data_IF_210399825245
#
_entry.id   IF_210399825245
#
_cell.length_a   1.000
_cell.length_b   1.000
_cell.length_c   1.000
_cell.angle_alpha   90.00
_cell.angle_beta   90.00
_cell.angle_gamma   90.00
#
_symmetry.space_group_name_H-M   'P 1'
#
loop_
_entity.id
_entity.type
_entity.pdbx_description
1 polymer ?
#
# COMPACT_ATOMS: atom_id res chain seq x y z
N UNK A 1 5.47 -1.10 38.77
CA UNK A 1 6.80 -0.99 39.36
C UNK A 1 7.70 -2.28 38.41
N UNK A 2 7.62 -4.04 39.37
CA UNK A 2 8.12 -4.66 39.38
C UNK A 2 7.98 -5.68 37.47
N UNK A 3 7.42 -5.15 36.95
CA UNK A 3 7.14 -5.79 35.58
C UNK A 3 8.07 -5.42 35.22
N UNK A 4 7.84 -3.76 34.79
CA UNK A 4 8.97 -3.24 34.17
C UNK A 4 10.07 -3.74 34.41
N UNK A 5 10.71 -3.52 35.57
CA UNK A 5 12.27 -3.93 35.85
C UNK A 5 12.42 -5.26 35.61
N UNK A 6 11.72 -6.59 36.05
CA UNK A 6 11.20 -7.92 35.35
C UNK A 6 11.50 -7.70 34.21
N UNK A 7 10.97 -7.01 33.15
CA UNK A 7 11.07 -7.27 31.88
C UNK A 7 12.70 -6.39 31.46
N UNK A 8 13.23 -5.07 32.30
CA UNK A 8 14.37 -4.52 31.63
C UNK A 8 15.44 -5.32 32.18
N UNK A 9 15.47 -6.50 33.34
CA UNK A 9 16.55 -7.28 33.88
C UNK A 9 16.27 -8.21 33.01
N UNK A 10 15.43 -9.12 32.43
CA UNK A 10 15.19 -10.07 31.22
C UNK A 10 16.16 -10.24 29.50
N UNK A 11 15.63 -8.55 29.60
CA UNK A 11 16.47 -8.08 28.28
C UNK A 11 17.68 -8.08 28.63
N UNK A 12 18.35 -6.91 29.51
CA UNK A 12 19.72 -6.99 29.77
C UNK A 12 20.94 -8.47 30.28
N UNK A 13 19.71 -9.30 31.25
CA UNK A 13 20.37 -10.36 31.41
C UNK A 13 20.41 -11.36 29.95
N UNK A 14 19.24 -11.19 28.95
CA UNK A 14 19.45 -12.02 27.89
C UNK A 14 20.98 -11.57 27.04
N UNK A 15 20.92 -10.30 27.09
CA UNK A 15 22.13 -9.42 26.39
C UNK A 15 23.22 -9.96 26.49
N UNK A 16 23.47 -9.88 28.11
CA UNK A 16 24.80 -10.35 28.72
C UNK A 16 25.01 -12.16 28.49
N UNK A 17 23.89 -13.11 28.30
CA UNK A 17 23.35 -14.24 28.23
C UNK A 17 24.41 -14.58 26.49
N UNK A 18 24.02 -13.70 25.93
CA UNK A 18 24.54 -13.61 24.46
C UNK A 18 26.11 -13.51 24.47
N UNK A 19 26.74 -11.97 25.38
CA UNK A 19 27.67 -11.27 24.98
C UNK A 19 29.20 -12.61 26.21
N UNK A 20 28.53 -12.53 26.83
CA UNK A 20 29.64 -13.28 27.91
C UNK A 20 30.02 -14.32 27.97
N UNK A 21 29.57 -15.47 27.15
CA UNK A 21 29.98 -17.68 26.70
C UNK A 21 31.33 -16.88 25.75
N UNK A 22 31.11 -16.08 24.95
CA UNK A 22 31.95 -16.21 23.68
C UNK A 22 33.49 -15.99 24.51
N UNK A 23 33.31 -14.81 25.37
CA UNK A 23 34.17 -14.33 25.89
C UNK A 23 35.24 -15.05 26.86
N UNK A 24 34.04 -15.89 27.83
CA UNK A 24 34.74 -16.98 28.74
C UNK A 24 34.76 -18.75 28.05
N UNK A 25 34.69 -18.70 27.16
CA UNK A 25 35.11 -19.92 26.43
C UNK A 25 36.45 -20.03 25.72
N UNK A 26 37.47 -20.02 26.01
CA UNK A 26 38.87 -20.22 25.38
C UNK A 26 38.84 -20.86 23.73
N UNK A 27 39.08 -19.94 23.17
CA UNK A 27 38.92 -19.88 21.41
C UNK A 27 40.07 -21.42 20.91
N UNK A 28 41.06 -21.44 21.86
CA UNK A 28 41.36 -23.20 21.58
C UNK A 28 40.71 -23.96 21.96
N UNK A 29 39.49 -24.32 22.19
CA UNK A 29 38.78 -25.70 22.92
C UNK A 29 37.60 -25.71 21.56
N UNK A 30 36.97 -24.75 21.17
CA UNK A 30 36.03 -24.71 19.96
C UNK A 30 36.81 -24.99 18.65
N UNK A 31 38.00 -24.58 18.69
CA UNK A 31 38.60 -24.28 17.20
C UNK A 31 39.33 -26.14 16.95
N UNK A 32 39.79 -26.64 18.28
CA UNK A 32 40.34 -28.06 18.30
C UNK A 32 39.09 -29.11 18.01
N UNK A 33 37.98 -28.92 18.26
CA UNK A 33 36.36 -29.75 18.54
C UNK A 33 36.50 -29.64 17.14
N UNK A 34 35.99 -28.65 16.31
CA UNK A 34 35.55 -28.10 15.15
C UNK A 34 36.18 -28.83 13.93
N UNK A 35 37.80 -28.94 14.09
CA UNK A 35 38.97 -29.87 12.84
C UNK A 35 38.92 -30.63 13.42
N UNK A 36 38.64 -31.48 14.06
CA UNK A 36 38.73 -33.05 14.01
C UNK A 36 37.20 -33.51 13.99
N UNK A 37 36.33 -33.09 14.26
CA UNK A 37 34.75 -33.17 13.87
C UNK A 37 34.36 -33.66 12.60
N UNK A 38 35.03 -32.36 12.05
CA UNK A 38 35.10 -31.84 10.12
C UNK A 38 35.68 -33.20 9.56
N UNK A 39 37.26 -33.43 10.01
CA UNK A 39 38.12 -34.29 9.52
C UNK A 39 37.35 -36.18 9.37
N UNK A 40 36.75 -36.04 10.44
CA UNK A 40 35.74 -37.26 10.28
C UNK A 40 34.79 -38.16 9.41
N UNK A 41 33.91 -36.64 9.09
CA UNK A 41 32.98 -36.89 8.18
C UNK A 41 33.66 -37.31 6.79
N UNK A 42 34.67 -36.27 6.31
CA UNK A 42 35.51 -36.80 5.42
C UNK A 42 36.16 -38.05 4.93
N UNK A 43 36.90 -38.61 6.11
CA UNK A 43 37.50 -40.01 6.41
C UNK A 43 36.37 -41.35 5.99
N UNK A 44 34.68 -40.77 6.45
CA UNK A 44 33.62 -41.59 6.58
C UNK A 44 33.29 -41.31 5.35
N UNK A 45 33.26 -40.32 4.57
CA UNK A 45 32.45 -40.63 3.21
C UNK A 45 33.92 -41.45 2.34
N UNK A 46 35.17 -40.97 1.89
CA UNK A 46 35.85 -41.53 1.31
C UNK A 46 35.86 -42.99 1.33
N UNK A 47 35.51 -43.57 2.79
CA UNK A 47 35.61 -45.13 3.04
C UNK A 47 34.48 -45.73 1.86
N UNK A 48 33.73 -45.53 2.36
CA UNK A 48 31.90 -45.54 1.47
C UNK A 48 31.86 -45.20 0.17
N UNK A 49 32.57 -44.08 -0.26
CA UNK A 49 33.56 -43.85 -1.66
C UNK A 49 34.19 -45.37 -2.05
N UNK A 50 35.33 -46.01 -1.86
CA UNK A 50 36.10 -47.08 -1.84
C UNK A 50 35.18 -48.46 -1.87
N UNK A 51 34.67 -48.59 -0.82
CA UNK A 51 33.64 -49.73 -1.21
C UNK A 51 32.60 -49.59 -1.76
N UNK A 52 32.19 -48.29 -2.42
CA UNK A 52 31.04 -48.35 -3.56
C UNK A 52 32.08 -49.11 -4.98
N UNK A 53 33.19 -47.90 -5.03
CA UNK A 53 33.74 -48.20 -6.43
C UNK A 53 34.15 -49.69 -6.37
N UNK A 54 34.46 -50.83 -5.46
CA UNK A 54 34.71 -52.18 -5.42
C UNK A 54 33.10 -52.73 -5.28
N UNK A 55 32.13 -52.51 -5.32
CA UNK A 55 30.91 -52.78 -5.85
C UNK A 55 30.13 -53.05 -6.78
N UNK A 56 30.84 -51.40 -7.60
CA UNK A 56 30.84 -51.36 -8.95
C UNK A 56 31.91 -51.55 -9.90
N UNK A 57 32.98 -52.80 -9.38
CA UNK A 57 33.84 -52.84 -10.12
C UNK A 57 34.85 -52.06 -10.58
N UNK A 58 34.47 -50.92 -10.70
CA UNK A 58 35.55 -49.63 -10.69
C UNK A 58 37.09 -49.90 -10.53
N UNK A 59 36.90 -50.69 -8.89
CA UNK A 59 37.84 -51.18 -8.20
C UNK A 59 38.36 -52.72 -8.47
N UNK A 60 39.44 -52.96 -8.38
CA UNK A 60 39.62 -54.15 -8.10
C UNK A 60 39.86 -54.73 -6.95
N UNK A 61 39.51 -56.37 -6.61
CA UNK A 61 39.64 -56.47 -5.39
C UNK A 61 40.68 -56.54 -4.50
N UNK A 62 41.93 -56.49 -5.36
CA UNK A 62 43.34 -56.65 -4.75
C UNK A 62 43.84 -54.92 -4.67
N UNK A 63 42.67 -54.37 -4.61
CA UNK A 63 43.56 -52.48 -4.74
C UNK A 63 42.69 -51.57 -3.58
N UNK A 64 41.86 -52.70 -2.98
CA UNK A 64 40.51 -52.45 -1.71
C UNK A 64 41.62 -51.81 -0.54
N UNK A 65 42.65 -52.54 -0.15
CA UNK A 65 43.22 -52.93 0.90
C UNK A 65 44.36 -52.04 1.36
N UNK A 66 45.43 -51.37 -0.17
CA UNK A 66 45.87 -50.55 -0.28
C UNK A 66 45.44 -49.24 0.03
N UNK A 67 44.36 -48.88 -0.21
CA UNK A 67 43.57 -47.47 -0.18
C UNK A 67 43.03 -47.30 1.32
N UNK A 68 42.41 -49.12 1.83
CA UNK A 68 41.84 -48.62 3.08
C UNK A 68 43.19 -48.45 4.49
N UNK A 69 44.15 -48.90 4.01
CA UNK A 69 45.66 -48.41 4.81
C UNK A 69 46.06 -47.02 4.48
N UNK A 70 45.59 -46.99 3.75
CA UNK A 70 46.09 -45.08 3.16
C UNK A 70 45.42 -44.09 4.01
N UNK A 71 43.92 -44.85 3.84
CA UNK A 71 42.61 -44.08 4.84
C UNK A 71 43.42 -43.84 6.06
N UNK A 72 43.12 -45.11 6.82
CA UNK A 72 43.26 -45.41 8.51
C UNK A 72 44.77 -44.71 8.34
N UNK A 73 45.75 -44.80 8.02
CA UNK A 73 46.95 -43.78 8.28
C UNK A 73 47.00 -42.85 8.40
N UNK A 74 46.27 -41.83 7.21
CA UNK A 74 46.09 -40.47 7.19
C UNK A 74 44.95 -40.31 8.69
N UNK A 75 43.95 -41.12 9.06
CA UNK A 75 43.34 -40.85 10.19
C UNK A 75 43.77 -40.67 11.39
N UNK A 76 44.69 -41.10 11.48
CA UNK A 76 45.85 -41.67 12.58
C UNK A 76 46.59 -40.50 12.60
N UNK A 77 47.35 -40.06 11.80
CA UNK A 77 48.56 -39.06 11.22
C UNK A 77 47.03 -37.47 11.89
N UNK A 78 46.08 -37.67 11.52
CA UNK A 78 45.20 -36.08 11.42
C UNK A 78 44.59 -36.35 13.05
N UNK A 79 44.55 -37.24 13.81
CA UNK A 79 44.11 -37.15 15.30
C UNK A 79 45.32 -37.36 15.95
N UNK A 80 46.42 -37.38 15.53
CA UNK A 80 47.64 -37.25 16.22
C UNK A 80 48.03 -35.79 15.88
N UNK A 81 47.80 -35.09 15.35
CA UNK A 81 47.96 -33.79 14.71
C UNK A 81 47.45 -32.91 15.46
N UNK A 82 46.14 -33.42 15.63
CA UNK A 82 45.04 -32.72 16.71
C UNK A 82 45.24 -33.20 17.98
N UNK A 83 45.89 -33.67 18.32
CA UNK A 83 46.08 -34.18 19.63
C UNK A 83 47.66 -33.57 20.09
N UNK A 84 48.59 -33.74 19.38
CA UNK A 84 49.78 -32.29 19.66
C UNK A 84 49.72 -31.09 19.77
N UNK A 85 50.21 -30.76 21.22
CA UNK A 85 49.91 -28.94 21.38
C UNK A 85 50.78 -28.49 20.28
N UNK A 86 50.28 -27.08 19.83
CA UNK A 86 50.90 -26.57 18.34
C UNK A 86 52.66 -25.92 18.95
N UNK A 87 53.50 -26.63 18.20
CA UNK A 87 54.82 -25.92 18.12
C UNK A 87 54.76 -24.70 17.81
N UNK A 88 54.66 -24.02 18.33
CA UNK A 88 54.04 -22.39 17.50
C UNK A 88 54.37 -21.69 19.35
N UNK A 89 54.79 -20.05 19.19
CA UNK A 89 54.76 -19.35 20.14
C UNK A 89 53.15 -19.40 20.73
N UNK A 90 52.81 -20.31 22.00
CA UNK A 90 51.67 -19.50 22.28
C UNK A 90 50.93 -18.44 22.36
N UNK A 91 49.83 -18.44 21.84
CA UNK A 91 48.63 -17.40 22.14
C UNK A 91 48.45 -17.74 23.24
N UNK A 92 48.33 -16.27 23.96
CA UNK A 92 47.95 -16.84 25.38
C UNK A 92 46.38 -17.18 25.79
N UNK A 93 46.31 -18.57 26.49
CA UNK A 93 44.96 -18.71 26.89
C UNK A 93 44.18 -17.77 27.11
N UNK A 94 43.18 -17.48 26.47
CA UNK A 94 41.84 -16.28 26.83
C UNK A 94 42.49 -15.53 28.18
N UNK A 95 43.05 -14.28 27.30
CA UNK A 95 43.97 -13.19 28.29
C UNK A 95 43.34 -12.68 29.10
N UNK A 96 44.23 -12.45 30.31
CA UNK A 96 43.48 -11.99 31.53
C UNK A 96 43.15 -10.47 30.91
N UNK A 97 43.17 -9.83 30.14
CA UNK A 97 42.56 -9.15 29.46
C UNK A 97 41.11 -9.07 29.00
N UNK A 98 40.52 -10.32 28.33
CA UNK A 98 39.57 -10.99 27.65
C UNK A 98 37.99 -10.91 28.59
N UNK A 99 39.44 -11.94 29.90
CA UNK A 99 38.36 -11.74 31.15
C UNK A 99 38.07 -10.70 31.70
N UNK A 100 39.05 -9.00 31.90
CA UNK A 100 38.82 -8.04 32.15
C UNK A 100 37.68 -7.85 31.38
N UNK A 101 38.11 -8.07 30.21
CA UNK A 101 37.07 -7.31 29.25
C UNK A 101 35.28 -7.41 29.76
N UNK A 102 35.62 -9.23 29.40
CA UNK A 102 34.00 -9.64 30.14
C UNK A 102 33.47 -8.71 31.52
N UNK A 103 34.42 -8.88 32.32
CA UNK A 103 33.45 -8.03 33.86
C UNK A 103 33.42 -6.69 33.43
N UNK A 104 34.27 -5.74 33.17
CA UNK A 104 33.90 -4.49 32.49
C UNK A 104 32.53 -4.57 31.88
N UNK A 105 32.28 -5.17 31.02
CA UNK A 105 30.87 -5.05 29.77
C UNK A 105 30.32 -5.39 31.08
N UNK A 106 29.99 -6.41 31.81
CA UNK A 106 28.61 -6.68 32.70
C UNK A 106 29.09 -6.10 33.79
N UNK A 107 29.75 -4.85 34.28
CA UNK A 107 29.52 -4.17 34.90
C UNK A 107 29.17 -2.51 34.26
N UNK A 108 29.62 -2.60 33.05
CA UNK A 108 30.05 -0.79 33.07
C UNK A 108 28.29 -0.84 32.04
N UNK A 109 28.30 -1.83 31.10
CA UNK A 109 26.81 -1.78 30.59
C UNK A 109 25.65 -2.01 30.91
N UNK A 110 25.12 -2.24 32.27
CA UNK A 110 24.26 -2.04 33.24
C UNK A 110 24.37 -0.69 33.85
N UNK A 111 25.00 -0.47 34.15
CA UNK A 111 25.68 1.19 34.71
C UNK A 111 25.18 2.19 33.74
N UNK A 112 25.96 2.17 32.50
CA UNK A 112 25.59 2.70 31.68
C UNK A 112 24.17 3.32 31.26
N UNK A 113 23.43 1.85 31.23
CA UNK A 113 22.12 2.01 30.80
C UNK A 113 21.43 2.56 31.94
N UNK A 114 21.20 1.95 33.04
CA UNK A 114 21.01 2.24 34.33
C UNK A 114 21.17 4.56 34.71
N UNK A 115 22.24 4.91 33.91
CA UNK A 115 22.72 6.32 34.39
C UNK A 115 22.02 6.80 32.89
N UNK A 116 21.96 6.50 31.73
CA UNK A 116 21.23 7.02 30.81
C UNK A 116 19.44 6.90 30.85
N UNK A 117 19.40 6.16 31.59
CA UNK A 117 17.64 5.86 31.66
C UNK A 117 17.18 7.56 32.63
N UNK A 118 18.03 7.36 33.80
CA UNK A 118 18.19 8.53 34.61
C UNK A 118 18.63 9.85 33.84
N UNK A 119 19.05 9.97 33.18
CA UNK A 119 19.49 11.02 32.41
C UNK A 119 17.89 11.57 30.90
N UNK A 120 18.21 11.23 30.73
CA UNK A 120 17.05 11.21 29.13
C UNK A 120 15.19 10.39 29.59
N UNK A 121 15.71 9.31 30.49
CA UNK A 121 13.71 8.77 30.64
C UNK A 121 13.20 9.90 31.78
N UNK A 122 11.97 9.05 32.07
CA UNK A 122 11.48 9.75 33.36
C UNK A 122 10.93 8.90 34.59
N UNK A 123 11.79 9.10 35.18
CA UNK A 123 11.90 8.20 36.39
C UNK A 123 10.48 8.22 37.64
N UNK A 124 10.51 9.14 37.64
CA UNK A 124 9.49 9.57 37.93
C UNK A 124 7.89 8.72 37.61
N UNK A 125 7.78 8.10 36.03
CA UNK A 125 6.15 7.80 35.92
C UNK A 125 6.84 6.13 36.36
N UNK A 126 7.77 5.57 36.30
CA UNK A 126 7.97 4.26 37.07
C UNK A 126 6.68 4.45 38.66
N UNK A 127 7.36 5.73 39.89
CA UNK A 127 6.54 5.70 40.92
C UNK A 127 5.62 4.88 41.12
N UNK A 128 5.04 4.31 41.95
CA UNK A 128 3.79 3.20 42.49
C UNK A 128 3.03 4.29 43.01
N UNK A 129 1.72 4.39 41.85
CA UNK A 129 0.61 5.30 42.02
C UNK A 129 -0.26 5.16 43.23
N UNK A 130 0.18 5.45 44.28
CA UNK A 130 -1.16 5.40 45.71
C UNK A 130 -2.08 5.10 45.07
N UNK A 131 -3.01 3.70 45.58
CA UNK A 131 -4.48 3.09 44.88
C UNK A 131 -5.35 4.27 45.25
N UNK A 132 -6.02 4.30 45.02
CA UNK A 132 -7.46 5.82 45.48
C UNK A 132 -7.37 5.44 46.35
N UNK A 133 -7.96 6.70 47.18
CA UNK A 133 -8.74 6.71 48.78
C UNK A 133 -10.13 5.71 48.38
N UNK A 134 -10.37 4.16 48.66
CA UNK A 134 -11.15 3.28 48.68
C UNK A 134 -12.60 4.99 49.24
N UNK A 135 -13.75 4.98 48.72
CA UNK A 135 -14.37 5.75 49.11
C UNK A 135 -14.87 6.50 50.09
N UNK A 136 -15.24 5.58 50.99
CA UNK A 136 -14.07 5.49 52.41
C UNK A 136 -12.94 4.49 52.10
N UNK A 137 -11.77 5.01 52.30
CA UNK A 137 -10.54 5.01 52.50
C UNK A 137 -9.13 5.68 51.73
N UNK A 138 -8.38 6.14 51.25
CA UNK A 138 -7.26 7.17 51.31
C UNK A 138 -6.47 6.98 50.00
N UNK A 139 -6.27 8.50 49.51
CA UNK A 139 -4.87 8.24 48.56
C UNK A 139 -5.17 9.61 47.40
N UNK A 140 -4.90 10.70 47.50
CA UNK A 140 -4.45 11.99 46.50
C UNK A 140 -3.98 11.59 45.06
N UNK A 141 -4.70 12.51 44.64
CA UNK A 141 -4.11 13.31 43.39
C UNK A 141 -2.96 13.10 42.27
N UNK A 142 -3.61 12.07 41.05
CA UNK A 142 -2.99 11.98 39.88
C UNK A 142 -3.24 13.94 39.26
N UNK A 143 -2.27 14.37 39.01
CA UNK A 143 -2.51 15.59 38.49
C UNK A 143 -3.02 15.52 37.24
N UNK A 144 -4.44 14.94 36.37
CA UNK A 144 -4.56 15.57 35.67
C UNK A 144 -5.10 16.89 35.63
N UNK A 145 -4.51 17.67 34.67
CA UNK A 145 -4.58 19.16 34.65
C UNK A 145 -5.89 19.14 33.98
N UNK A 146 -7.03 19.82 34.75
CA UNK A 146 -8.18 20.16 34.04
C UNK A 146 -8.53 20.75 33.19
N UNK A 147 -9.00 21.13 31.84
CA UNK A 147 -9.20 21.54 30.94
C UNK A 147 -8.83 23.26 31.04
N UNK A 148 -9.60 23.66 32.27
CA UNK A 148 -9.28 24.79 32.49
C UNK A 148 -7.99 25.27 33.23
N UNK A 149 -7.57 24.22 33.80
CA UNK A 149 -5.96 24.88 34.12
C UNK A 149 -5.05 24.28 32.90
N UNK A 150 -5.16 23.91 32.03
CA UNK A 150 -4.86 24.11 30.70
C UNK A 150 -4.90 25.61 30.02
N UNK A 151 -5.83 25.84 29.99
CA UNK A 151 -6.60 27.05 29.19
C UNK A 151 -5.56 28.27 30.38
N UNK A 152 -5.19 28.30 31.15
CA UNK A 152 -5.18 28.89 32.12
C UNK A 152 -3.26 29.24 31.92
N UNK A 153 -2.58 28.05 31.92
CA UNK A 153 -1.35 27.89 31.46
C UNK A 153 -0.89 28.12 30.42
N UNK A 154 -1.83 27.99 29.27
CA UNK A 154 -1.57 28.77 27.82
C UNK A 154 -1.54 30.50 27.72
N UNK A 155 -2.89 30.79 27.97
CA UNK A 155 -2.86 32.36 28.77
C UNK A 155 -1.73 32.80 29.18
N UNK A 156 -1.11 31.94 30.32
CA UNK A 156 0.06 33.05 30.68
C UNK A 156 1.24 32.60 30.02
N UNK A 157 1.31 31.61 29.37
CA UNK A 157 2.27 31.11 28.08
C UNK A 157 2.48 32.49 26.89
N UNK A 158 1.06 32.70 26.76
CA UNK A 158 1.06 33.65 25.70
C UNK A 158 1.27 35.38 26.39
N UNK A 159 0.71 35.09 27.16
CA UNK A 159 1.73 36.89 28.38
C UNK A 159 2.91 37.04 28.31
N UNK A 160 3.93 36.13 28.23
CA UNK A 160 5.29 35.68 28.68
C UNK A 160 5.60 36.05 27.06
N UNK A 161 4.87 35.71 26.21
CA UNK A 161 5.68 35.63 24.66
C UNK A 161 5.25 36.96 24.13
N UNK A 162 4.40 37.74 24.74
CA UNK A 162 3.81 39.10 24.35
C UNK A 162 5.06 39.73 24.84
N UNK A 163 6.05 39.45 25.71
CA UNK A 163 7.18 40.39 26.79
C UNK A 163 8.45 39.58 25.70
N UNK A 164 8.38 38.68 25.57
CA UNK A 164 9.92 38.42 25.22
C UNK A 164 9.13 37.70 23.21
N UNK A 165 8.79 38.78 22.71
CA UNK A 165 8.49 38.02 21.26
C UNK A 165 9.17 37.28 20.33
N UNK A 166 10.60 38.14 20.81
CA UNK A 166 12.27 36.93 19.97
C UNK A 166 12.15 35.86 19.75
N UNK A 167 11.05 34.53 21.21
CA UNK A 167 11.34 33.60 21.22
C UNK A 167 10.45 32.65 20.32
N UNK A 168 11.41 32.32 19.51
CA UNK A 168 10.63 31.30 18.33
C UNK A 168 9.97 30.00 18.47
N UNK A 169 10.42 29.03 19.73
CA UNK A 169 10.37 27.93 19.99
C UNK A 169 8.94 27.85 21.13
N UNK A 170 8.90 29.05 22.10
CA UNK A 170 7.79 29.23 22.85
C UNK A 170 6.93 29.80 22.07
N UNK A 171 6.71 30.46 20.99
CA UNK A 171 5.65 30.82 19.80
C UNK A 171 5.44 29.75 19.05
N UNK A 172 6.09 28.24 19.01
CA UNK A 172 5.51 26.64 18.15
C UNK A 172 4.93 26.10 19.22
N UNK A 173 5.49 26.09 20.73
CA UNK A 173 4.63 25.42 22.19
C UNK A 173 3.28 26.14 21.85
N UNK A 174 2.92 27.35 22.53
CA UNK A 174 1.87 28.27 22.31
C UNK A 174 0.95 27.70 21.27
N UNK A 175 1.48 27.44 20.02
CA UNK A 175 0.88 27.21 18.94
C UNK A 175 0.21 25.50 19.14
N UNK A 176 1.35 24.57 19.80
CA UNK A 176 0.93 23.47 19.53
C UNK A 176 -0.12 23.42 21.38
N UNK A 177 -0.12 23.93 21.69
CA UNK A 177 -1.25 24.06 22.53
C UNK A 177 -2.73 24.38 22.32
N UNK A 178 -2.23 25.13 21.34
CA UNK A 178 -3.98 26.06 20.93
C UNK A 178 -4.66 24.88 19.83
N UNK A 179 -3.58 24.09 19.15
CA UNK A 179 -3.89 22.84 18.21
C UNK A 179 -4.66 21.83 19.28
N UNK A 180 -4.17 21.82 20.16
CA UNK A 180 -4.64 20.43 21.28
C UNK A 180 -5.84 20.89 21.85
N UNK A 181 -5.90 22.22 22.43
CA UNK A 181 -7.43 22.80 22.20
C UNK A 181 -8.65 23.04 21.65
N UNK A 182 -8.03 22.52 20.47
CA UNK A 182 -9.08 22.97 19.02
C UNK A 182 -8.94 24.27 18.50
N UNK A 183 -8.32 25.26 19.15
CA UNK A 183 -8.33 26.51 18.87
C UNK A 183 -7.48 27.19 17.31
N UNK A 184 -7.95 26.39 16.70
CA UNK A 184 -6.82 26.52 15.22
C UNK A 184 -6.42 28.01 14.70
N UNK A 185 -7.56 29.22 15.07
CA UNK A 185 -7.52 30.94 14.50
C UNK A 185 -6.21 30.80 15.50
N UNK A 186 -6.05 31.07 16.52
CA UNK A 186 -5.46 31.39 18.06
C UNK A 186 -4.16 30.66 17.49
N UNK A 187 -4.11 28.96 17.18
CA UNK A 187 -2.65 28.36 16.69
C UNK A 187 -2.37 29.05 15.31
N UNK A 188 -2.99 29.02 14.43
CA UNK A 188 -2.19 29.82 13.88
C UNK A 188 -1.65 31.25 13.64
N UNK A 189 -2.05 32.41 14.56
CA UNK A 189 -1.59 33.37 15.06
C UNK A 189 -0.04 33.04 15.50
N UNK A 190 -0.21 32.33 16.27
CA UNK A 190 0.78 31.74 17.08
C UNK A 190 1.85 31.42 16.57
N UNK A 191 1.70 30.36 15.11
CA UNK A 191 2.64 29.76 14.45
C UNK A 191 3.39 30.89 13.37
N UNK A 192 2.48 32.03 12.83
CA UNK A 192 2.73 33.22 11.54
C UNK A 192 4.04 34.05 12.41
N UNK A 193 4.09 33.96 14.00
CA UNK A 193 5.02 34.78 14.68
C UNK A 193 6.49 33.56 15.11
N UNK A 194 6.26 32.56 14.92
CA UNK A 194 7.22 31.69 14.97
C UNK A 194 8.02 31.51 13.32
N UNK A 195 7.07 31.75 12.55
CA UNK A 195 7.36 31.81 10.89
C UNK A 195 8.66 32.88 10.93
N UNK A 196 7.59 34.25 11.04
CA UNK A 196 8.96 35.34 11.32
C UNK A 196 9.90 35.30 11.54
N UNK A 197 10.12 34.55 12.75
CA UNK A 197 11.67 34.19 13.39
C UNK A 197 12.34 33.33 12.05
N UNK A 198 11.39 32.46 11.93
CA UNK A 198 12.40 31.38 11.25
C UNK A 198 11.69 30.96 9.81
N UNK A 199 11.42 31.80 8.65
CA UNK A 199 11.33 31.96 7.56
C UNK A 199 11.11 30.52 6.64
N UNK A 200 12.94 30.28 6.86
CA UNK A 200 13.28 28.70 5.92
C UNK A 200 12.55 27.46 6.67
N UNK A 201 12.07 27.33 7.74
CA UNK A 201 11.55 26.26 8.33
C UNK A 201 10.65 25.73 7.46
N UNK A 202 10.39 24.29 6.98
CA UNK A 202 9.45 24.02 5.72
C UNK A 202 8.66 22.98 6.97
N UNK A 203 9.25 22.77 7.97
CA UNK A 203 7.94 21.81 8.52
C UNK A 203 7.47 23.01 9.61
N UNK A 204 7.80 23.88 9.85
CA UNK A 204 6.88 25.11 10.75
C UNK A 204 5.40 25.47 9.60
N UNK A 205 6.38 25.81 8.39
CA UNK A 205 5.50 26.89 7.28
C UNK A 205 4.28 25.17 7.21
N UNK A 206 4.74 24.13 6.69
CA UNK A 206 3.78 23.01 6.81
C UNK A 206 2.91 22.95 7.78
N UNK A 207 3.19 22.94 8.76
CA UNK A 207 2.27 22.46 10.22
C UNK A 207 1.15 24.31 10.42
N UNK A 208 2.00 25.15 9.83
CA UNK A 208 1.27 26.56 10.09
C UNK A 208 -0.42 26.81 9.03
N UNK A 209 0.55 26.15 7.63
CA UNK A 209 -0.35 25.73 6.52
C UNK A 209 -1.76 24.78 6.73
N UNK A 210 -1.36 23.43 6.95
CA UNK A 210 -2.57 22.75 7.65
C UNK A 210 -3.42 23.52 8.62
N UNK A 211 -2.96 24.06 10.22
CA UNK A 211 -3.81 25.16 11.07
C UNK A 211 -4.53 25.71 10.07
N UNK A 212 -3.87 26.28 9.29
CA UNK A 212 -4.68 27.89 8.95
C UNK A 212 -5.91 27.49 8.02
N UNK A 213 -5.48 26.03 7.08
CA UNK A 213 -6.38 25.30 6.68
C UNK A 213 -7.35 25.30 7.38
N UNK A 214 -7.31 24.41 8.53
CA UNK A 214 -8.62 24.01 9.84
C UNK A 214 -9.31 25.23 9.88
N UNK A 215 -8.55 26.07 10.40
CA UNK A 215 -8.93 27.33 10.89
C UNK A 215 -10.09 28.34 9.63
N UNK A 216 -10.10 27.95 8.72
CA UNK A 216 -10.97 28.25 7.39
C UNK A 216 -11.72 27.10 7.04
N UNK A 217 -12.37 26.03 7.78
CA UNK A 217 -13.33 24.76 7.27
C UNK A 217 -12.51 24.22 6.70
N UNK A 218 -11.24 23.83 6.70
CA UNK A 218 -10.73 22.91 5.98
C UNK A 218 -10.46 23.10 4.34
N UNK A 219 -10.26 23.71 4.11
CA UNK A 219 -9.98 24.95 2.81
C UNK A 219 -8.74 24.91 2.57
N UNK A 220 -8.27 24.52 1.78
CA UNK A 220 -6.49 24.85 1.36
C UNK A 220 -6.36 26.17 0.47
N UNK A 221 -7.32 26.70 -0.09
CA UNK A 221 -7.11 27.71 -1.05
C UNK A 221 -6.34 29.01 -0.48
N UNK A 222 -5.99 30.12 -0.99
CA UNK A 222 -5.71 31.49 -0.31
C UNK A 222 -4.12 31.22 0.48
N UNK A 223 -4.20 31.75 1.81
CA UNK A 223 -3.09 31.45 2.61
C UNK A 223 -2.60 30.00 2.98
N UNK A 224 -3.22 29.42 2.84
CA UNK A 224 -2.57 27.97 3.57
C UNK A 224 -2.09 27.37 2.14
N UNK A 225 -2.42 27.57 0.98
CA UNK A 225 -1.91 27.14 -0.42
C UNK A 225 -0.42 28.25 -0.78
N UNK A 226 -0.02 29.62 -0.19
CA UNK A 226 0.97 30.02 0.04
C UNK A 226 2.04 29.53 0.54
N UNK A 227 1.75 29.10 2.17
CA UNK A 227 2.30 28.91 3.38
C UNK A 227 3.00 27.31 2.49
N UNK A 228 2.40 26.46 2.04
CA UNK A 228 2.58 25.13 1.31
C UNK A 228 3.60 25.45 0.22
N UNK A 229 3.46 26.21 -0.34
CA UNK A 229 4.78 26.69 -1.51
C UNK A 229 5.26 26.85 -1.17
N UNK A 230 6.02 27.51 -0.05
CA UNK A 230 6.95 28.42 0.86
C UNK A 230 7.71 27.14 1.42
N UNK A 231 7.00 26.22 2.14
CA UNK A 231 7.62 24.92 2.37
C UNK A 231 7.80 24.13 1.83
N UNK A 232 7.70 23.74 0.50
CA UNK A 232 7.90 23.33 -0.84
C UNK A 232 9.33 23.82 -1.79
N UNK A 233 8.94 25.25 -1.27
CA UNK A 233 10.97 26.22 -2.11
C UNK A 233 11.88 25.81 -0.99
N UNK A 234 11.29 25.85 0.33
CA UNK A 234 12.54 25.60 1.44
C UNK A 234 13.03 23.96 1.40
N UNK A 235 12.03 22.94 1.18
CA UNK A 235 12.36 21.83 1.48
C UNK A 235 11.56 20.86 0.13
N UNK A 236 11.87 20.92 -1.13
CA UNK A 236 11.13 19.83 -2.63
C UNK A 236 10.87 18.50 -1.79
N UNK A 237 11.07 18.23 -0.95
CA UNK A 237 10.79 16.48 -0.55
C UNK A 237 10.28 16.38 1.24
N UNK A 238 9.65 17.87 1.65
CA UNK A 238 9.05 17.67 2.67
C UNK A 238 7.51 16.91 2.49
N UNK A 239 7.47 15.71 3.01
CA UNK A 239 5.99 14.98 2.76
C UNK A 239 4.72 15.56 3.71
N UNK A 240 5.37 16.23 4.68
CA UNK A 240 3.40 17.35 4.81
C UNK A 240 3.15 18.21 3.71
N UNK A 241 4.40 18.61 3.01
CA UNK A 241 3.68 19.70 2.09
C UNK A 241 3.19 19.28 0.85
N UNK A 242 3.81 18.56 0.54
CA UNK A 242 4.02 17.13 -0.50
C UNK A 242 2.50 16.67 -0.61
N UNK A 243 2.14 16.34 0.71
CA UNK A 243 0.97 16.24 0.88
C UNK A 243 -0.39 16.62 0.63
N UNK A 244 -0.17 17.84 1.34
CA UNK A 244 -1.15 19.32 1.64
C UNK A 244 -0.78 19.69 0.35
N UNK A 245 -0.14 19.81 -0.65
CA UNK A 245 0.05 20.39 -2.18
C UNK A 245 -1.20 20.02 -2.85
N UNK A 246 -0.64 17.98 -2.84
CA UNK A 246 -2.01 17.37 -3.42
C UNK A 246 -3.05 17.63 -3.28
N UNK A 247 -3.74 17.85 -2.09
CA UNK A 247 -4.83 18.27 -1.24
C UNK A 247 -5.67 19.42 -1.82
N UNK A 248 -4.47 20.29 -2.04
CA UNK A 248 -4.97 21.74 -2.57
C UNK A 248 -5.47 21.28 -3.69
N UNK A 249 -4.39 21.10 -4.91
CA UNK A 249 -4.50 20.87 -5.90
C UNK A 249 -5.83 19.91 -6.57
N UNK A 250 -6.07 19.26 -5.77
CA UNK A 250 -7.63 18.10 -5.83
C UNK A 250 -8.94 19.81 -5.46
N UNK A 251 -8.54 20.13 -4.54
CA UNK A 251 -9.54 20.77 -3.82
C UNK A 251 -9.74 22.13 -5.28
N UNK A 252 -8.78 22.64 -6.04
CA UNK A 252 -8.59 23.39 -6.97
C UNK A 252 -9.13 22.30 -8.49
N UNK A 253 -9.56 21.42 -8.20
CA UNK A 253 -10.10 20.62 -9.84
C UNK A 253 -8.54 20.49 -10.20
N UNK A 254 -7.53 20.58 -10.12
CA UNK A 254 -6.34 20.04 -10.83
C UNK A 254 -5.85 18.19 -10.41
N UNK A 255 -6.52 17.66 -10.98
CA UNK A 255 -6.27 16.26 -10.94
C UNK A 255 -5.05 15.93 -11.05
N UNK A 256 -4.35 16.47 -12.03
CA UNK A 256 -3.38 16.33 -12.62
C UNK A 256 -2.10 16.57 -12.06
N UNK A 257 -2.14 17.71 -11.35
CA UNK A 257 -1.23 18.04 -10.19
C UNK A 257 -1.17 17.49 -8.77
N UNK A 258 -2.51 17.14 -8.70
CA UNK A 258 -2.74 16.71 -7.43
C UNK A 258 -2.10 14.86 -7.40
N UNK A 259 -1.97 14.31 -7.93
CA UNK A 259 -1.33 13.29 -8.09
C UNK A 259 0.13 13.22 -8.38
N UNK A 260 0.71 14.39 -9.19
CA UNK A 260 1.97 14.72 -8.93
C UNK A 260 2.78 14.68 -7.52
N UNK A 261 1.96 15.63 -6.95
CA UNK A 261 2.84 15.96 -5.83
C UNK A 261 2.65 14.78 -5.03
N UNK A 262 1.25 13.61 -5.22
CA UNK A 262 1.06 12.70 -4.08
C UNK A 262 2.08 11.42 -4.63
N UNK A 263 2.51 11.42 -5.98
CA UNK A 263 3.62 10.46 -6.44
C UNK A 263 4.52 10.80 -5.71
N UNK A 264 5.28 12.01 -5.70
CA UNK A 264 6.42 12.55 -4.62
C UNK A 264 6.44 11.78 -3.53
N UNK A 265 4.73 12.06 -2.81
CA UNK A 265 5.02 11.58 -1.74
C UNK A 265 5.62 9.81 -1.26
N UNK A 266 4.67 9.12 -2.15
CA UNK A 266 4.91 8.33 -2.10
C UNK A 266 6.97 7.44 -2.79
N UNK A 267 7.36 8.49 -3.50
CA UNK A 267 8.32 8.09 -3.77
C UNK A 267 9.38 8.44 -2.49
N UNK A 268 8.45 8.58 -1.28
CA UNK A 268 9.17 9.23 -0.14
C UNK A 268 9.24 8.32 1.18
N UNK A 269 8.08 7.58 1.38
CA UNK A 269 7.55 7.16 2.72
C UNK A 269 7.45 5.51 1.93
N UNK A 270 7.85 4.80 3.26
CA UNK A 270 7.86 3.03 3.27
C UNK A 270 6.56 2.94 2.51
N UNK A 271 6.38 1.88 1.74
CA UNK A 271 5.02 1.51 0.53
C UNK A 271 3.76 0.98 1.78
N UNK A 272 4.57 0.23 2.75
CA UNK A 272 3.60 -0.53 3.55
C UNK A 272 2.81 0.66 4.88
N UNK A 273 3.23 1.97 4.68
CA UNK A 273 3.03 3.01 5.69
C UNK A 273 1.12 3.82 5.87
N UNK A 274 1.06 3.80 6.69
CA UNK A 274 -0.42 4.34 6.61
C UNK A 274 -0.41 5.38 6.23
N UNK A 275 0.33 6.56 5.47
CA UNK A 275 0.07 8.13 4.47
C UNK A 275 0.58 7.06 3.36
N UNK A 276 1.44 5.98 2.92
CA UNK A 276 1.31 5.67 1.68
C UNK A 276 -0.01 5.09 1.12
N UNK A 277 -0.90 4.49 2.16
CA UNK A 277 -2.51 3.78 2.09
C UNK A 277 -3.14 4.85 1.88
N UNK A 278 -3.21 6.19 2.39
CA UNK A 278 -4.07 7.24 2.20
C UNK A 278 -4.10 8.36 0.82
N UNK A 279 -2.54 8.51 0.48
CA UNK A 279 -2.10 8.76 -0.46
C UNK A 279 -2.58 7.99 -2.30
N UNK A 280 -2.24 6.79 -1.66
CA UNK A 280 -2.84 5.83 -2.81
C UNK A 280 -4.28 5.84 -2.90
N UNK A 281 -5.26 6.53 -2.21
CA UNK A 281 -6.41 6.12 -2.04
C UNK A 281 -6.78 7.74 -2.95
N UNK A 282 -6.00 8.69 -2.52
CA UNK A 282 -6.30 10.30 -3.06
C UNK A 282 -5.82 10.47 -4.35
N UNK A 283 -4.44 9.38 -4.97
CA UNK A 283 -4.44 9.33 -6.02
C UNK A 283 -5.48 8.62 -6.91
N UNK A 284 -6.01 7.61 -6.49
CA UNK A 284 -7.00 6.84 -7.08
C UNK A 284 -8.54 8.24 -7.65
N UNK A 285 -8.82 8.80 -6.51
CA UNK A 285 -9.69 10.19 -6.77
C UNK A 285 -9.48 10.71 -7.20
N UNK A 286 -8.21 11.42 -7.49
CA UNK A 286 -7.95 12.38 -8.83
C UNK A 286 -7.51 11.52 -10.20
N UNK A 287 -7.46 10.43 -10.29
CA UNK A 287 -7.72 9.66 -11.52
C UNK A 287 -9.17 9.56 -11.75
N UNK A 288 -10.27 9.67 -10.94
CA UNK A 288 -11.64 9.53 -11.08
C UNK A 288 -11.51 10.72 -11.68
N UNK A 289 -11.40 11.95 -10.91
CA UNK A 289 -11.85 12.98 -11.35
C UNK A 289 -11.73 14.15 -12.39
N UNK A 290 -10.41 13.31 -13.13
CA UNK A 290 -9.32 13.63 -14.28
C UNK A 290 -10.52 13.00 -15.31
N UNK A 291 -10.60 11.82 -15.36
CA UNK A 291 -11.45 10.79 -16.54
C UNK A 291 -12.70 11.44 -16.27
N UNK A 292 -13.40 11.98 -15.40
CA UNK A 292 -14.90 12.85 -15.24
C UNK A 292 -14.85 14.39 -16.10
N UNK A 293 -13.73 14.69 -15.69
CA UNK A 293 -13.50 16.26 -16.42
C UNK A 293 -12.98 16.04 -18.06
N UNK A 294 -12.34 15.21 -18.23
CA UNK A 294 -12.07 14.40 -19.59
C UNK A 294 -13.47 14.05 -20.46
N UNK A 295 -13.92 13.40 -19.54
CA UNK A 295 -15.65 13.23 -20.21
C UNK A 295 -16.76 14.06 -20.34
N UNK A 296 -16.59 15.36 -19.64
CA UNK A 296 -17.01 16.42 -19.55
C UNK A 296 -16.45 17.82 -20.75
N UNK A 297 -14.98 17.64 -20.94
CA UNK A 297 -14.62 18.30 -21.52
C UNK A 297 -14.42 17.78 -23.07
N UNK A 298 -15.14 16.41 -22.98
CA UNK A 298 -15.26 16.22 -24.19
C UNK A 298 -16.53 16.78 -24.82
N UNK A 299 -16.53 17.26 -25.99
CA UNK A 299 -18.12 18.08 -26.03
C UNK A 299 -18.35 16.67 -26.61
N UNK A 300 -20.21 17.04 -26.33
CA UNK A 300 -21.00 16.08 -26.43
C UNK A 300 -20.81 15.10 -27.64
N UNK A 301 -20.16 13.67 -27.35
CA UNK A 301 -19.64 13.04 -28.56
C UNK A 301 -21.17 13.06 -29.61
N UNK A 302 -20.70 13.92 -30.87
CA UNK A 302 -21.50 13.96 -31.92
C UNK A 302 -21.79 12.12 -31.67
N UNK A 303 -22.90 11.90 -32.52
CA UNK A 303 -23.53 10.33 -32.54
C UNK A 303 -22.55 9.71 -33.45
N UNK A 304 -22.40 8.15 -32.64
CA UNK A 304 -21.28 7.39 -32.66
C UNK A 304 -20.83 7.47 -34.07
N UNK A 305 -19.35 7.53 -34.35
CA UNK A 305 -18.66 8.07 -35.45
C UNK A 305 -19.16 6.73 -36.45
N UNK A 306 -19.49 6.95 -37.48
CA UNK A 306 -19.98 5.81 -38.33
C UNK A 306 -19.23 5.19 -38.54
N UNK A 307 -19.07 3.95 -37.98
CA UNK A 307 -18.10 2.31 -38.43
C UNK A 307 -19.06 2.11 -39.85
N UNK A 308 -17.32 2.26 -40.83
CA UNK A 308 -17.98 1.79 -42.23
C UNK A 308 -19.08 0.95 -42.39
N UNK A 309 -20.13 0.63 -42.83
CA UNK A 309 -21.55 -0.46 -42.89
C UNK A 309 -22.15 -0.38 -41.34
N UNK A 310 -22.10 0.31 -40.61
CA UNK A 310 -23.06 0.63 -39.25
C UNK A 310 -24.14 0.78 -39.48
N UNK A 311 -25.29 0.45 -39.14
CA UNK A 311 -26.39 0.87 -38.88
C UNK A 311 -26.94 0.99 -37.44
N UNK A 312 -27.65 2.12 -37.50
CA UNK A 312 -27.98 2.49 -36.31
C UNK A 312 -29.63 3.26 -36.43
N UNK A 313 -30.45 2.99 -35.41
CA UNK A 313 -31.94 3.25 -35.62
C UNK A 313 -32.46 3.30 -33.91
N UNK A 314 -33.69 3.39 -33.96
CA UNK A 314 -34.61 3.43 -33.00
C UNK A 314 -35.62 1.86 -33.00
N UNK A 315 -35.96 1.36 -32.25
CA UNK A 315 -36.74 0.31 -31.64
C UNK A 315 -37.89 0.56 -31.08
N UNK A 316 -39.54 0.91 -31.64
CA UNK A 316 -40.41 1.43 -30.58
C UNK A 316 -41.32 0.50 -30.71
N UNK A 317 -42.23 0.23 -29.64
CA UNK A 317 -43.55 -0.93 -29.38
C UNK A 317 -44.52 -0.02 -29.72
N UNK A 318 -45.47 -0.91 -30.61
CA UNK A 318 -46.96 -0.80 -30.79
C UNK A 318 -47.50 -0.44 -29.18
N UNK A 319 -48.87 0.57 -29.28
CA UNK A 319 -49.08 0.27 -28.10
C UNK A 319 -50.06 -0.26 -27.51
N UNK A 320 -50.57 -1.38 -28.37
CA UNK A 320 -51.56 -2.44 -28.72
C UNK A 320 -50.91 -3.30 -28.14
N UNK A 321 -49.01 -3.69 -27.89
CA UNK A 321 -48.45 -4.77 -27.72
C UNK A 321 -47.69 -4.13 -26.46
N UNK A 322 -48.29 -3.35 -26.31
CA UNK A 322 -47.33 -2.81 -24.99
C UNK A 322 -47.52 -3.20 -23.44
N UNK A 323 -48.93 -3.76 -23.36
CA UNK A 323 -49.22 -5.15 -22.20
C UNK A 323 -49.11 -6.20 -21.93
N UNK A 324 -48.13 -6.32 -23.30
CA UNK A 324 -47.82 -7.95 -23.31
C UNK A 324 -46.64 -8.21 -22.93
N UNK A 325 -45.51 -7.34 -22.91
CA UNK A 325 -44.11 -7.56 -22.45
C UNK A 325 -43.87 -7.44 -21.09
N UNK A 326 -43.08 -8.10 -20.62
CA UNK A 326 -42.49 -7.62 -19.18
C UNK A 326 -41.60 -7.30 -18.62
N UNK A 327 -41.25 -6.97 -17.55
CA UNK A 327 -39.81 -6.51 -17.14
C UNK A 327 -38.47 -7.47 -17.22
N UNK A 328 -38.95 -8.68 -17.96
CA UNK A 328 -38.10 -10.04 -18.19
C UNK A 328 -37.90 -10.44 -19.10
N UNK A 329 -38.29 -9.64 -20.14
CA UNK A 329 -38.49 -10.29 -21.38
C UNK A 329 -36.90 -9.25 -21.87
N UNK A 330 -36.54 -10.31 -23.13
CA UNK A 330 -35.23 -9.61 -23.87
C UNK A 330 -35.63 -8.94 -24.99
N UNK A 331 -35.31 -8.05 -25.88
CA UNK A 331 -35.12 -7.36 -26.60
C UNK A 331 -33.96 -8.13 -27.57
N UNK A 332 -34.36 -8.50 -28.82
CA UNK A 332 -33.10 -8.77 -29.70
C UNK A 332 -33.13 -8.15 -31.21
N UNK A 333 -32.54 -7.34 -31.10
CA UNK A 333 -32.33 -6.66 -32.65
C UNK A 333 -30.47 -6.95 -33.44
N UNK A 334 -31.76 -7.71 -34.75
CA UNK A 334 -30.43 -8.45 -35.59
C UNK A 334 -31.09 -7.83 -36.69
N UNK A 335 -29.70 -7.87 -37.73
CA UNK A 335 -29.84 -7.98 -39.13
C UNK A 335 -29.80 -9.12 -40.04
N UNK A 336 -30.04 -9.37 -40.97
CA UNK A 336 -30.00 -10.34 -41.96
C UNK A 336 -30.14 -9.97 -43.36
N UNK A 337 -29.28 -10.92 -44.12
CA UNK A 337 -29.61 -9.91 -45.89
C UNK A 337 -31.01 -10.71 -46.27
N UNK A 338 -31.20 -9.43 -47.39
CA UNK A 338 -32.54 -9.32 -47.62
C UNK A 338 -32.65 -10.61 -48.77
N UNK A 339 -31.31 -10.85 -49.57
CA UNK A 339 -31.21 -12.19 -50.48
C UNK A 339 -30.03 -13.03 -49.86
N UNK A 340 -30.20 -13.83 -49.35
CA UNK A 340 -29.38 -14.85 -49.10
C UNK A 340 -29.53 -15.90 -47.65
N UNK A 341 -28.61 -16.10 -46.49
CA UNK A 341 -29.06 -17.41 -46.20
C UNK A 341 -29.84 -16.68 -45.11
N UNK A 342 -30.71 -17.38 -44.40
CA UNK A 342 -31.16 -16.97 -43.40
C UNK A 342 -31.10 -17.08 -41.84
N UNK A 343 -29.43 -16.97 -42.18
CA UNK A 343 -29.02 -16.25 -40.30
C UNK A 343 -28.86 -15.01 -40.13
N UNK A 344 -28.70 -14.14 -38.72
CA UNK A 344 -28.44 -13.00 -38.84
C UNK A 344 -26.91 -13.33 -38.84
N UNK A 345 -26.73 -11.94 -39.55
CA UNK A 345 -25.36 -11.09 -39.77
C UNK A 345 -24.88 -10.59 -38.41
N UNK A 346 -25.44 -9.49 -37.28
CA UNK A 346 -24.99 -8.71 -36.39
C UNK A 346 -26.28 -9.46 -35.64
N UNK A 347 -26.04 -9.35 -34.47
CA UNK A 347 -27.22 -9.06 -33.10
C UNK A 347 -26.75 -8.78 -32.25
N UNK A 348 -27.90 -7.83 -31.71
CA UNK A 348 -27.96 -7.64 -30.01
C UNK A 348 -28.68 -7.73 -29.53
N UNK A 349 -28.40 -8.18 -28.23
CA UNK A 349 -28.99 -8.71 -26.78
C UNK A 349 -29.67 -7.26 -25.71
N UNK A 350 -30.33 -6.87 -25.50
CA UNK A 350 -30.67 -5.93 -23.91
C UNK A 350 -32.36 -6.81 -23.48
N UNK A 351 -32.35 -6.18 -22.07
CA UNK A 351 -33.21 -6.24 -21.57
C UNK A 351 -34.38 -5.33 -21.96
N UNK A 352 -35.45 -5.71 -22.02
CA UNK A 352 -36.48 -4.10 -22.23
C UNK A 352 -36.96 -3.43 -21.47
N UNK A 353 -36.26 -2.20 -21.92
CA UNK A 353 -36.48 -1.33 -20.73
C UNK A 353 -37.35 -0.03 -21.31
N UNK A 354 -36.95 1.52 -20.86
CA UNK A 354 -37.35 2.52 -21.63
C UNK A 354 -37.47 2.63 -23.09
N UNK A 355 -38.71 2.94 -24.10
CA UNK A 355 -38.82 3.35 -25.15
C UNK A 355 -38.79 4.39 -25.78
N UNK A 356 -38.40 4.84 -26.87
CA UNK A 356 -37.69 4.35 -28.12
C UNK A 356 -36.30 3.63 -27.47
N UNK A 357 -36.15 2.35 -28.21
CA UNK A 357 -34.86 1.85 -27.56
C UNK A 357 -33.43 2.26 -28.80
N UNK A 358 -33.14 2.75 -28.86
CA UNK A 358 -31.37 2.56 -30.10
C UNK A 358 -30.84 1.90 -29.76
N UNK A 359 -30.53 1.69 -31.16
CA UNK A 359 -29.71 0.49 -31.04
C UNK A 359 -28.47 0.78 -32.34
N UNK A 360 -27.80 -0.02 -32.71
CA UNK A 360 -26.69 -0.21 -33.39
C UNK A 360 -26.36 -1.40 -33.80
N UNK A 361 -25.57 -1.63 -35.14
CA UNK A 361 -25.49 -2.75 -35.87
C UNK A 361 -24.55 -3.33 -36.37
N UNK A 362 -23.07 -3.31 -36.44
CA UNK A 362 -22.04 -3.09 -36.57
C UNK A 362 -21.56 -4.94 -37.34
N UNK A 363 -20.10 -4.58 -38.23
CA UNK A 363 -19.54 -5.93 -38.66
C UNK A 363 -18.54 -6.64 -37.53
N UNK A 364 -18.42 -5.68 -36.27
CA UNK A 364 -17.73 -6.60 -35.21
C UNK A 364 -18.41 -7.62 -34.76
N UNK A 365 -19.98 -7.38 -34.56
CA UNK A 365 -20.86 -8.45 -34.09
C UNK A 365 -21.31 -9.51 -35.23
N UNK A 366 -20.78 -9.58 -36.29
CA UNK A 366 -20.52 -10.88 -37.30
C UNK A 366 -20.51 -12.08 -36.54
N UNK A 367 -20.96 -13.19 -36.28
CA UNK A 367 -20.25 -14.52 -35.71
C UNK A 367 -19.41 -15.27 -36.74
N UNK A 368 -19.83 -15.02 -37.68
CA UNK A 368 -18.56 -15.40 -38.72
C UNK A 368 -17.85 -14.13 -39.59
N UNK A 369 -16.43 -14.66 -39.90
CA UNK A 369 -15.49 -13.54 -40.25
C UNK A 369 -15.62 -13.30 -41.63
N UNK A 370 -16.18 -14.52 -42.45
CA UNK A 370 -17.01 -13.92 -43.87
C UNK A 370 -18.29 -13.67 -43.83
N UNK A 371 -19.31 -13.06 -43.09
CA UNK A 371 -20.77 -13.23 -43.13
C UNK A 371 -20.57 -11.62 -42.53
N UNK A 372 -20.31 -10.90 -43.15
CA UNK A 372 -20.04 -9.29 -42.29
C UNK A 372 -21.31 -8.99 -42.90
N UNK A 373 -21.97 -7.78 -42.36
CA UNK A 373 -23.12 -6.74 -42.79
C UNK A 373 -22.27 -5.36 -43.77
N UNK A 374 -21.49 -5.10 -43.88
CA UNK A 374 -20.80 -4.50 -45.00
C UNK A 374 -20.49 -5.38 -46.37
N UNK A 375 -21.07 -6.21 -46.28
CA UNK A 375 -20.20 -7.43 -47.50
C UNK A 375 -21.70 -7.71 -48.24
N UNK A 376 -23.49 -7.37 -47.78
CA UNK A 376 -24.68 -7.13 -48.46
C UNK A 376 -24.94 -5.65 -48.78
N UNK A 377 -25.27 -6.12 -50.24
CA UNK A 377 -26.03 -5.10 -50.75
C UNK A 377 -27.32 -4.07 -50.03
N UNK A 378 -27.75 -4.88 -49.36
CA UNK A 378 -29.31 -4.83 -48.75
C UNK A 378 -29.59 -5.93 -47.75
N UNK A 379 -29.82 -5.57 -46.13
CA UNK A 379 -30.17 -6.09 -44.84
C UNK A 379 -31.32 -5.51 -44.83
N UNK A 380 -32.13 -6.39 -44.00
CA UNK A 380 -33.51 -6.54 -43.27
C UNK A 380 -33.00 -6.54 -41.50
N UNK A 381 -33.77 -5.04 -40.86
CA UNK A 381 -33.15 -5.15 -39.54
C UNK A 381 -34.51 -5.61 -39.18
N UNK A 382 -34.32 -7.10 -38.06
CA UNK A 382 -35.60 -7.05 -37.50
C UNK A 382 -35.40 -7.44 -35.92
N UNK A 383 -36.34 -6.65 -35.34
CA UNK A 383 -36.55 -6.69 -33.71
C UNK A 383 -37.34 -7.58 -33.49
N UNK A 384 -36.86 -8.10 -32.19
CA UNK A 384 -37.72 -9.24 -31.55
C UNK A 384 -37.99 -9.27 -29.78
N UNK A 385 -38.97 -9.30 -29.03
CA UNK A 385 -38.97 -9.80 -28.19
C UNK A 385 -39.51 -10.93 -27.67
N UNK A 386 -38.59 -11.66 -26.68
CA UNK A 386 -38.90 -13.00 -26.64
C UNK A 386 -38.69 -13.32 -25.18
N UNK A 387 -39.73 -14.10 -24.30
CA UNK A 387 -40.23 -14.32 -23.34
C UNK A 387 -38.95 -15.57 -22.68
N UNK A 388 -38.84 -16.45 -23.69
CA UNK A 388 -37.68 -17.30 -23.47
C UNK A 388 -36.27 -17.14 -23.27
N UNK A 389 -35.94 -15.84 -23.67
CA UNK A 389 -34.55 -15.30 -23.52
C UNK A 389 -33.90 -16.17 -24.89
N UNK A 390 -34.11 -16.77 -25.47
CA UNK A 390 -33.44 -17.50 -26.88
C UNK A 390 -33.38 -16.49 -28.13
N UNK A 391 -32.64 -16.43 -29.19
CA UNK A 391 -32.35 -15.92 -30.06
C UNK A 391 -33.09 -16.38 -31.25
N UNK A 392 -33.65 -18.24 -30.70
CA UNK A 392 -34.43 -18.51 -31.94
C UNK A 392 -35.86 -18.19 -32.04
N UNK A 393 -36.51 -18.34 -32.63
CA UNK A 393 -38.21 -17.54 -33.41
C UNK A 393 -38.56 -18.71 -32.46
N UNK A 394 -39.73 -17.95 -31.18
CA UNK A 394 -40.69 -18.91 -30.93
C UNK A 394 -42.22 -18.52 -30.85
N UNK A 395 -42.83 -18.65 -31.21
CA UNK A 395 -44.45 -18.99 -31.08
C UNK A 395 -44.87 -18.33 -29.73
N UNK A 396 -45.54 -16.58 -30.39
CA UNK A 396 -45.78 -15.76 -29.38
C UNK A 396 -44.76 -15.01 -28.91
N UNK A 397 -43.74 -14.99 -29.62
CA UNK A 397 -42.84 -13.72 -29.79
C UNK A 397 -43.36 -12.31 -30.27
N UNK A 398 -43.20 -11.08 -30.16
CA UNK A 398 -43.17 -9.66 -30.69
C UNK A 398 -42.01 -9.57 -31.34
N UNK A 399 -42.32 -9.04 -32.83
CA UNK A 399 -41.66 -8.89 -33.91
C UNK A 399 -42.08 -7.65 -34.87
N UNK A 400 -40.94 -6.85 -35.02
CA UNK A 400 -41.03 -6.02 -35.46
C UNK A 400 -39.93 -5.95 -36.87
N UNK A 401 -39.89 -5.35 -38.23
CA UNK A 401 -38.71 -5.71 -39.03
C UNK A 401 -38.98 -4.13 -40.00
N UNK A 402 -37.62 -4.17 -40.09
CA UNK A 402 -38.22 -2.81 -41.42
C UNK A 402 -37.62 -3.39 -42.94
N UNK A 403 -38.30 -2.26 -43.58
CA UNK A 403 -37.75 -2.62 -44.97
C UNK A 403 -36.01 -2.73 -45.27
N UNK A 404 -35.95 -2.99 -46.70
CA UNK A 404 -34.34 -3.69 -46.95
C UNK A 404 -33.63 -2.28 -46.84
N UNK A 405 -32.74 -2.41 -46.70
CA UNK A 405 -32.03 -0.90 -46.06
C UNK A 405 -30.02 -1.44 -46.64
N UNK A 406 -29.91 -0.50 -46.66
CA UNK A 406 -28.03 -0.56 -47.42
C UNK A 406 -27.03 -0.41 -46.12
N UNK A 407 -26.56 -0.94 -46.13
CA UNK A 407 -25.58 -0.67 -44.64
C UNK A 407 -24.67 0.25 -44.17
N UNK A 408 -24.61 1.26 -43.64
CA UNK A 408 -24.10 2.34 -43.33
C UNK A 408 -25.70 3.43 -42.74
N UNK A 409 -26.34 2.73 -42.86
CA UNK A 409 -28.02 3.67 -42.79
C UNK A 409 -27.91 4.01 -41.24
N UNK A 410 -28.07 5.38 -41.07
CA UNK A 410 -28.37 5.72 -40.12
C UNK A 410 -30.01 6.40 -39.66
N UNK A 411 -30.61 6.35 -38.63
CA UNK A 411 -32.04 6.91 -37.98
C UNK A 411 -33.15 5.81 -38.47
N UNK A 412 -32.58 4.44 -38.65
CA UNK A 412 -33.64 3.48 -39.21
C UNK A 412 -34.87 3.33 -37.58
N UNK A 413 -36.25 3.44 -38.45
CA UNK A 413 -36.87 3.53 -36.99
C UNK A 413 -37.79 2.28 -37.72
N UNK A 414 -38.21 1.20 -36.60
CA UNK A 414 -38.36 -0.15 -36.14
C UNK A 414 -39.59 -0.17 -35.01
N UNK A 415 -40.62 -0.47 -36.09
CA UNK A 415 -41.91 -0.48 -34.77
C UNK A 415 -42.41 -1.97 -34.74
N UNK A 416 -42.57 -2.41 -32.97
CA UNK A 416 -43.00 -3.87 -33.18
C UNK A 416 -44.24 -4.10 -33.01
N UNK A 417 -45.04 -5.00 -34.14
CA UNK A 417 -46.27 -4.01 -33.89
C UNK A 417 -47.00 -5.80 -34.21
N UNK A 418 -46.28 -6.97 -34.47
CA UNK A 418 -46.66 -7.91 -35.17
C UNK A 418 -46.03 -9.11 -33.79
N UNK A 419 -46.81 -10.33 -33.95
CA UNK A 419 -46.88 -11.51 -32.98
C UNK A 419 -46.27 -12.39 -33.40
N UNK A 420 -45.31 -13.07 -33.49
CA UNK A 420 -44.60 -14.58 -34.63
C UNK A 420 -46.26 -15.74 -34.07
N UNK A 421 -46.23 -16.03 -34.76
CA UNK A 421 -47.10 -17.45 -35.33
C UNK A 421 -46.80 -18.35 -34.76
#
# INVERSE_FOLDING_TARGET
MTVFWSVVALLLGGALLMLLPPLWRSRATAEAVTRGAANLAVYRDQWREAEADLGQGLLAPDQIEPVREDIQRRWLEDAAAGAAPPMGPALPAASTAARRSAIALGLLLPLASVLTYLALGNPASLAPVPPPPAAPAAGEARHSLTPEQIQARVAALSERLKAEPGNAEGWVMLGRSYVVLGRYRDAATAWRRAADLLPANATLLADLADVSAMAQGKRLAGEPARLIQQALDADPRHVKALALAGSAAFEARDPAAARSYWERVLALVPPDSDIARSVQGSIVQATKLEAALSAAASPASPAPASVAGAIGGEVSLSPALAARVAAGDTLFVFARAAEGPRMPLAIVRRPVGDWPAAFTLDDSMAMAPNLKLSGFAQVVVSARISRSGNATPQPGDLIGQSAPVAPGGQGLRITIDAVQP
#
